data_IF_112347860364
#
_entry.id   IF_112347860364
#
_cell.length_a   1.000
_cell.length_b   1.000
_cell.length_c   1.000
_cell.angle_alpha   90.00
_cell.angle_beta   90.00
_cell.angle_gamma   90.00
#
_symmetry.space_group_name_H-M   'P 1'
#
loop_
_entity.id
_entity.type
_entity.pdbx_description
1 polymer ?
#
# COMPACT_ATOMS: atom_id res chain seq x y z
N UNK A 1 3.26 -14.23 1.85
CA UNK A 1 4.36 -15.86 1.38
C UNK A 1 3.38 -16.89 0.87
N UNK A 2 3.17 -17.43 1.87
CA UNK A 2 2.08 -19.13 2.18
C UNK A 2 1.56 -18.91 0.79
N UNK A 3 0.68 -17.49 0.52
CA UNK A 3 -0.03 -17.70 -0.82
C UNK A 3 0.60 -17.55 -2.13
N UNK A 4 2.07 -16.86 -2.31
CA UNK A 4 3.37 -16.90 -3.35
C UNK A 4 3.58 -18.26 -3.13
N UNK A 5 3.54 -19.02 -2.46
CA UNK A 5 3.76 -20.67 -2.25
C UNK A 5 3.14 -21.61 -3.12
N UNK A 6 1.88 -21.04 -2.80
CA UNK A 6 0.70 -22.05 -3.01
C UNK A 6 0.78 -21.69 -4.70
N UNK A 7 0.77 -20.44 -5.23
CA UNK A 7 0.41 -20.16 -6.28
C UNK A 7 1.93 -21.06 -7.47
N UNK A 8 3.24 -21.28 -6.44
CA UNK A 8 4.27 -21.51 -7.28
C UNK A 8 4.28 -22.75 -7.17
N UNK A 9 3.76 -23.15 -6.14
CA UNK A 9 3.49 -25.14 -5.91
C UNK A 9 2.75 -25.66 -6.80
N UNK A 10 2.89 -27.03 -6.86
CA UNK A 10 2.39 -27.99 -7.85
C UNK A 10 1.25 -27.80 -8.17
N UNK A 11 0.18 -27.87 -7.86
CA UNK A 11 -1.17 -27.48 -8.47
C UNK A 11 -1.68 -26.49 -9.03
N UNK A 12 -0.16 -24.96 -9.18
CA UNK A 12 -0.50 -24.01 -10.14
C UNK A 12 0.52 -24.21 -10.82
N UNK A 13 1.69 -23.42 -10.52
CA UNK A 13 2.89 -22.97 -11.78
C UNK A 13 3.76 -24.43 -11.93
N UNK A 14 3.54 -25.21 -10.61
CA UNK A 14 4.41 -26.62 -10.74
C UNK A 14 6.00 -26.16 -10.88
N UNK A 15 6.14 -24.60 -10.21
CA UNK A 15 7.92 -24.57 -9.98
C UNK A 15 8.50 -25.05 -9.18
N UNK A 16 7.58 -25.27 -7.78
CA UNK A 16 8.14 -25.91 -6.53
C UNK A 16 7.57 -27.26 -6.57
N UNK A 17 7.94 -28.12 -6.02
CA UNK A 17 7.68 -29.51 -5.61
C UNK A 17 6.81 -29.51 -4.60
N UNK A 18 6.20 -30.84 -4.14
CA UNK A 18 5.42 -30.81 -2.94
C UNK A 18 5.96 -30.48 -2.24
N UNK A 19 7.43 -31.75 -1.57
CA UNK A 19 8.23 -31.35 -1.10
C UNK A 19 8.83 -30.19 -0.16
N UNK A 20 9.25 -29.27 -1.15
CA UNK A 20 9.67 -27.93 -1.50
C UNK A 20 8.52 -26.96 -0.73
N UNK A 21 7.11 -27.03 -1.19
CA UNK A 21 5.90 -26.22 -0.25
C UNK A 21 5.45 -26.69 0.46
N UNK A 22 5.75 -27.67 1.18
CA UNK A 22 5.50 -28.27 2.94
C UNK A 22 6.72 -27.57 3.59
N UNK A 23 8.00 -28.15 3.14
CA UNK A 23 8.79 -27.45 3.81
C UNK A 23 8.53 -26.08 4.18
N UNK A 24 8.38 -25.02 2.93
CA UNK A 24 8.13 -23.57 2.94
C UNK A 24 6.79 -23.59 4.04
N UNK A 25 5.42 -24.11 4.04
CA UNK A 25 4.88 -23.64 5.17
C UNK A 25 5.25 -24.69 6.63
N UNK A 26 5.65 -25.57 6.36
CA UNK A 26 6.08 -25.35 7.76
C UNK A 26 7.32 -24.30 8.70
N UNK A 27 8.32 -23.94 7.91
CA UNK A 27 9.30 -22.75 8.18
C UNK A 27 8.04 -21.52 8.69
N UNK A 28 7.37 -21.56 7.75
CA UNK A 28 6.12 -19.97 7.80
C UNK A 28 5.37 -20.09 8.96
N UNK A 29 4.90 -21.70 9.79
CA UNK A 29 4.01 -21.70 10.38
C UNK A 29 5.16 -21.55 11.46
N UNK A 30 6.44 -22.15 11.96
CA UNK A 30 7.22 -22.06 12.86
C UNK A 30 7.86 -20.58 13.23
N UNK A 31 7.79 -19.78 12.20
CA UNK A 31 8.53 -18.61 11.95
C UNK A 31 7.82 -17.45 12.89
N UNK A 32 5.81 -18.08 12.14
CA UNK A 32 4.99 -16.96 12.91
C UNK A 32 5.03 -17.70 14.48
N UNK A 33 4.29 -18.77 14.93
CA UNK A 33 4.42 -19.41 16.06
C UNK A 33 5.74 -19.13 16.92
N UNK A 34 6.94 -18.83 16.01
CA UNK A 34 8.07 -18.44 17.18
C UNK A 34 7.59 -16.71 17.64
N UNK A 35 7.48 -16.08 16.92
CA UNK A 35 6.90 -14.65 16.44
C UNK A 35 5.89 -14.37 17.55
N UNK A 36 4.71 -14.95 17.63
CA UNK A 36 3.32 -14.96 18.63
C UNK A 36 4.08 -15.47 19.70
N UNK A 37 4.73 -16.34 20.42
CA UNK A 37 5.18 -16.33 21.05
C UNK A 37 5.92 -15.25 22.13
N UNK A 38 7.07 -15.20 21.18
CA UNK A 38 8.00 -13.88 21.85
C UNK A 38 7.64 -12.67 21.98
N UNK A 39 6.44 -12.53 21.19
CA UNK A 39 5.09 -11.20 21.25
C UNK A 39 4.76 -11.21 22.45
N UNK A 40 4.46 -12.55 22.63
CA UNK A 40 3.35 -12.28 24.31
C UNK A 40 4.22 -12.69 25.30
N UNK A 41 5.33 -13.25 25.14
CA UNK A 41 6.48 -13.21 26.63
C UNK A 41 7.00 -11.87 26.64
N UNK A 42 7.31 -11.16 25.71
CA UNK A 42 7.60 -9.55 26.03
C UNK A 42 6.60 -8.37 26.93
N UNK A 43 5.28 -8.97 26.24
CA UNK A 43 4.04 -7.96 26.25
C UNK A 43 2.88 -8.53 27.06
N UNK A 44 3.00 -9.56 27.80
CA UNK A 44 2.30 -9.87 28.90
C UNK A 44 1.62 -9.17 29.76
N UNK A 45 2.79 -8.47 30.43
CA UNK A 45 2.38 -7.24 31.28
C UNK A 45 1.62 -6.64 30.93
N UNK A 46 1.48 -6.18 29.53
CA UNK A 46 0.19 -4.85 29.43
C UNK A 46 -1.17 -5.76 29.64
N UNK A 47 -1.31 -7.07 29.54
CA UNK A 47 -2.52 -7.82 29.91
C UNK A 47 -3.00 -7.51 31.37
N UNK A 48 -2.26 -7.10 32.23
CA UNK A 48 -1.70 -7.17 34.00
C UNK A 48 -1.65 -5.42 34.23
N UNK A 49 -1.35 -5.08 33.86
CA UNK A 49 -0.70 -3.53 34.15
C UNK A 49 -1.46 -2.35 32.98
N UNK A 50 -1.92 -1.39 33.87
CA UNK A 50 -2.60 0.01 32.99
C UNK A 50 -1.30 0.54 32.46
N UNK A 51 -1.33 0.73 30.97
CA UNK A 51 -0.45 1.01 30.09
C UNK A 51 -0.73 2.80 29.99
N UNK A 52 0.56 3.41 30.91
CA UNK A 52 0.42 4.41 30.91
C UNK A 52 -0.26 5.49 29.60
N UNK A 53 -1.15 6.73 30.27
CA UNK A 53 -1.86 7.08 29.21
C UNK A 53 -0.89 8.03 27.93
N UNK A 54 0.62 8.74 28.53
CA UNK A 54 1.70 8.78 27.17
C UNK A 54 1.90 8.30 25.87
N UNK A 55 1.76 6.56 26.40
CA UNK A 55 1.77 5.26 25.46
C UNK A 55 0.78 5.08 24.72
N UNK A 56 -0.10 5.57 25.12
CA UNK A 56 -1.55 5.09 24.33
C UNK A 56 -1.82 5.75 23.01
N UNK A 57 -2.26 5.18 22.38
CA UNK A 57 -2.52 5.69 20.88
C UNK A 57 -3.64 4.54 20.07
N UNK A 58 -4.31 5.45 18.82
CA UNK A 58 -5.41 4.99 18.76
C UNK A 58 -4.78 4.28 17.46
N UNK A 59 -4.82 2.54 17.70
CA UNK A 59 -4.40 1.52 16.79
C UNK A 59 -5.17 2.00 15.26
N UNK A 60 -6.62 2.41 15.46
CA UNK A 60 -6.99 2.30 14.23
C UNK A 60 -6.35 3.61 13.01
N UNK A 61 -5.27 4.21 13.65
CA UNK A 61 -4.76 5.47 12.66
C UNK A 61 -3.61 4.12 11.92
N UNK A 62 -3.02 3.58 12.92
CA UNK A 62 -2.21 2.52 12.31
C UNK A 62 -2.98 1.48 10.76
N UNK A 63 -3.74 0.79 11.74
CA UNK A 63 -4.67 0.37 10.31
C UNK A 63 -5.49 1.08 9.16
N UNK A 64 -5.75 2.31 9.37
CA UNK A 64 -5.95 3.16 8.02
C UNK A 64 -4.66 3.85 7.36
N UNK A 65 -3.71 3.71 7.97
CA UNK A 65 -2.16 4.16 7.11
C UNK A 65 -2.34 2.85 6.50
N UNK A 66 -1.81 1.52 6.85
CA UNK A 66 -1.46 0.40 6.69
C UNK A 66 -2.74 -0.04 4.98
N UNK A 67 -4.15 0.28 5.27
CA UNK A 67 -4.77 0.01 4.22
C UNK A 67 -4.47 1.08 2.97
N UNK A 68 -4.30 2.43 3.36
CA UNK A 68 -4.08 3.28 2.03
C UNK A 68 -2.69 2.65 1.24
N UNK A 69 -1.48 2.14 2.38
CA UNK A 69 -0.40 1.61 1.91
C UNK A 69 -0.69 0.77 0.69
N UNK A 70 -1.37 -0.34 1.40
CA UNK A 70 -2.01 -1.49 0.59
C UNK A 70 -2.31 -1.21 -0.74
N UNK A 71 -3.60 0.14 -0.38
CA UNK A 71 -4.34 0.32 -2.04
C UNK A 71 -3.32 1.24 -2.58
N UNK A 72 -2.05 1.65 -1.90
CA UNK A 72 -1.15 2.62 -3.09
C UNK A 72 -0.09 1.91 -3.96
N UNK A 73 0.64 1.54 -2.76
CA UNK A 73 2.00 0.94 -3.32
C UNK A 73 1.87 -0.92 -3.74
N UNK A 74 0.82 -1.11 -3.11
CA UNK A 74 0.50 -2.45 -3.42
C UNK A 74 -0.10 -2.66 -4.92
N UNK A 75 -0.82 -1.49 -5.06
CA UNK A 75 -1.59 -1.72 -6.43
C UNK A 75 -0.10 -1.27 -7.79
N UNK A 76 0.51 -0.32 -7.00
CA UNK A 76 1.54 0.27 -7.66
C UNK A 76 2.42 -1.20 -8.24
N UNK A 77 2.82 -1.96 -7.40
CA UNK A 77 3.40 -3.58 -7.47
C UNK A 77 3.07 -4.14 -8.90
N UNK A 78 1.80 -4.26 -8.04
CA UNK A 78 0.70 -5.15 -8.71
C UNK A 78 0.66 -4.36 -10.46
N UNK A 79 0.44 -3.46 -10.47
CA UNK A 79 0.07 -2.69 -11.99
C UNK A 79 1.67 -2.85 -12.81
N UNK A 80 2.52 -2.21 -12.50
CA UNK A 80 3.84 -2.69 -12.63
C UNK A 80 4.18 -3.82 -13.71
N UNK A 81 3.83 -5.08 -12.49
CA UNK A 81 4.25 -5.83 -13.03
C UNK A 81 3.27 -6.55 -14.23
N UNK A 82 1.99 -5.71 -14.41
CA UNK A 82 1.37 -6.67 -15.61
C UNK A 82 1.22 -5.93 -16.86
N UNK A 83 1.66 -4.30 -16.64
CA UNK A 83 1.15 -3.20 -17.62
C UNK A 83 1.88 -3.51 -18.70
N UNK A 84 3.32 -4.50 -18.80
CA UNK A 84 3.94 -4.70 -19.91
C UNK A 84 2.92 -5.55 -21.04
N UNK A 85 2.16 -6.69 -20.65
CA UNK A 85 1.74 -7.73 -20.99
C UNK A 85 0.07 -6.81 -21.48
N UNK A 86 -0.04 -5.76 -20.78
CA UNK A 86 -1.59 -5.50 -21.04
C UNK A 86 -1.43 -4.53 -22.13
N UNK A 87 -0.39 -3.83 -22.12
CA UNK A 87 -0.20 -2.92 -23.42
C UNK A 87 0.63 -3.65 -25.07
N UNK A 88 0.94 -4.70 -24.08
CA UNK A 88 1.26 -6.11 -25.29
C UNK A 88 -0.06 -6.37 -26.30
N UNK A 89 -0.91 -7.37 -24.94
CA UNK A 89 -2.13 -7.69 -25.43
C UNK A 89 -3.15 -7.37 -25.93
N UNK A 90 -3.28 -5.86 -25.08
CA UNK A 90 -4.63 -5.30 -25.79
C UNK A 90 -4.54 -4.58 -27.02
N UNK A 91 -3.45 -3.77 -27.42
CA UNK A 91 -3.41 -3.15 -28.57
C UNK A 91 -2.05 -3.98 -29.33
N UNK A 92 -1.90 -5.11 -29.28
CA UNK A 92 -0.91 -6.01 -30.06
C UNK A 92 0.27 -5.23 -30.39
N UNK A 93 0.47 -4.48 -29.47
CA UNK A 93 2.31 -4.35 -29.83
C UNK A 93 3.67 -5.01 -29.40
N UNK A 94 4.68 -4.60 -29.65
CA UNK A 94 5.87 -5.51 -29.78
C UNK A 94 6.38 -4.99 -27.98
N UNK A 95 6.73 -6.08 -27.80
CA UNK A 95 7.25 -6.40 -26.71
C UNK A 95 8.30 -5.17 -26.20
N UNK A 96 8.40 -4.73 -26.86
CA UNK A 96 9.98 -3.73 -27.03
C UNK A 96 8.72 -2.15 -26.61
N UNK A 97 8.39 -2.04 -27.71
CA UNK A 97 7.55 -0.60 -27.81
C UNK A 97 6.18 -1.09 -26.43
N UNK A 98 5.40 -1.91 -25.71
CA UNK A 98 4.82 -2.33 -24.60
C UNK A 98 5.79 -2.14 -23.33
N UNK A 99 6.67 -3.03 -23.50
CA UNK A 99 7.74 -2.03 -22.12
C UNK A 99 8.18 -0.61 -22.18
N UNK A 100 8.69 -0.16 -23.35
CA UNK A 100 8.90 1.26 -23.39
C UNK A 100 7.70 2.33 -22.60
N UNK A 101 6.06 1.67 -23.17
CA UNK A 101 5.23 2.84 -22.44
C UNK A 101 5.07 2.44 -21.17
N UNK A 102 5.23 1.28 -20.39
CA UNK A 102 5.04 0.55 -18.92
C UNK A 102 5.94 1.55 -18.34
N UNK A 103 7.32 1.28 -18.54
CA UNK A 103 8.19 1.76 -18.04
C UNK A 103 7.85 3.77 -17.98
N UNK A 104 6.90 4.26 -18.29
CA UNK A 104 6.93 5.56 -17.81
C UNK A 104 6.11 5.54 -16.85
N UNK A 105 5.12 4.89 -16.29
CA UNK A 105 4.12 4.17 -14.85
C UNK A 105 5.39 4.65 -14.04
N UNK A 106 6.26 3.51 -13.77
CA UNK A 106 7.41 3.41 -13.22
C UNK A 106 8.75 4.42 -12.90
N UNK A 107 8.34 5.52 -13.80
CA UNK A 107 9.12 6.52 -13.92
C UNK A 107 8.76 7.47 -13.29
N UNK A 108 7.15 7.92 -13.44
CA UNK A 108 6.51 9.09 -12.83
C UNK A 108 6.86 8.87 -11.32
N UNK A 109 7.35 7.98 -10.23
CA UNK A 109 7.73 7.80 -8.93
C UNK A 109 8.78 8.89 -8.63
N UNK A 110 9.44 9.34 -9.43
CA UNK A 110 10.65 10.04 -9.16
C UNK A 110 10.21 11.26 -8.69
N UNK A 111 9.05 12.06 -9.54
CA UNK A 111 8.36 12.98 -9.17
C UNK A 111 7.14 13.01 -8.27
N UNK A 112 5.92 11.96 -8.32
CA UNK A 112 4.67 12.06 -7.73
C UNK A 112 5.13 11.35 -6.23
N UNK A 113 5.95 10.87 -5.79
CA UNK A 113 6.57 10.63 -4.34
C UNK A 113 6.73 11.88 -3.73
N UNK A 114 7.71 12.56 -4.02
CA UNK A 114 7.79 13.76 -3.65
C UNK A 114 6.81 15.06 -3.46
N UNK A 115 6.49 14.83 -4.92
CA UNK A 115 5.26 15.79 -4.90
C UNK A 115 3.91 15.64 -3.78
N UNK A 116 3.48 14.08 -3.62
CA UNK A 116 2.72 13.80 -2.63
C UNK A 116 2.75 13.84 -1.18
N UNK A 117 4.00 14.53 -0.95
CA UNK A 117 4.61 14.44 0.35
C UNK A 117 4.61 15.60 0.28
N UNK A 118 5.28 17.25 -0.19
CA UNK A 118 4.84 18.33 -0.08
C UNK A 118 3.62 18.82 -0.08
N UNK A 119 2.71 18.20 -1.22
CA UNK A 119 1.27 18.72 -0.99
C UNK A 119 0.39 18.45 0.22
N UNK A 120 0.90 17.68 0.88
CA UNK A 120 -0.13 17.15 2.25
C UNK A 120 0.27 17.61 3.40
N UNK A 121 1.66 17.95 3.47
CA UNK A 121 2.35 19.18 4.17
C UNK A 121 1.97 20.58 4.07
N UNK A 122 1.43 21.02 2.81
CA UNK A 122 1.33 22.42 2.64
C UNK A 122 -0.62 22.35 2.55
N UNK A 123 -1.17 21.69 1.71
CA UNK A 123 -2.67 21.90 2.12
C UNK A 123 -3.45 20.97 3.09
N UNK A 124 -2.78 20.13 4.04
CA UNK A 124 -3.59 19.51 5.28
C UNK A 124 -3.79 17.78 4.44
N UNK A 125 -3.38 17.24 5.91
CA UNK A 125 -2.71 15.50 5.36
C UNK A 125 -3.92 14.71 5.03
N UNK A 126 -4.82 14.79 5.94
CA UNK A 126 -5.79 13.83 5.65
C UNK A 126 -6.70 14.47 4.17
N UNK A 127 -6.82 15.67 3.91
CA UNK A 127 -7.19 15.74 2.46
C UNK A 127 -6.53 15.83 1.62
N UNK A 128 -5.20 15.90 1.57
CA UNK A 128 -4.93 15.76 0.22
C UNK A 128 -4.79 14.09 -0.01
N UNK A 129 -4.49 12.75 1.88
CA UNK A 129 -4.76 11.92 1.28
C UNK A 129 -5.98 11.25 0.74
N UNK A 130 -7.15 12.28 0.96
CA UNK A 130 -8.61 11.94 0.48
C UNK A 130 -8.39 11.97 -1.39
N UNK A 131 -7.94 13.24 -1.16
CA UNK A 131 -7.87 13.28 -3.08
C UNK A 131 -7.06 12.70 -3.49
N UNK A 132 -5.87 11.93 -3.55
CA UNK A 132 -5.01 11.06 -3.79
C UNK A 132 -6.09 9.98 -4.32
N UNK A 133 -6.44 9.35 -3.09
CA UNK A 133 -7.06 8.43 -2.77
C UNK A 133 -8.08 8.09 -3.34
N UNK A 134 -8.80 9.36 -4.08
CA UNK A 134 -9.94 9.14 -5.24
C UNK A 134 -9.56 9.06 -6.51
N UNK A 135 -8.43 10.02 -6.41
CA UNK A 135 -7.73 9.94 -8.17
C UNK A 135 -7.19 8.69 -8.58
N UNK A 136 -6.74 8.05 -7.22
CA UNK A 136 -6.62 6.74 -7.71
C UNK A 136 -7.45 5.87 -8.15
N UNK A 137 -8.88 5.94 -7.38
CA UNK A 137 -9.97 5.03 -7.71
C UNK A 137 -10.37 5.24 -9.18
N UNK A 138 -10.79 6.73 -9.33
CA UNK A 138 -10.68 7.43 -10.46
C UNK A 138 -10.20 6.74 -11.86
N UNK A 139 -8.81 6.65 -11.45
CA UNK A 139 -7.63 6.32 -12.27
C UNK A 139 -7.97 4.97 -12.84
N UNK A 140 -8.00 3.81 -11.83
CA UNK A 140 -8.32 2.18 -11.90
C UNK A 140 -9.40 2.34 -12.62
N UNK A 141 -10.71 2.84 -12.09
CA UNK A 141 -11.69 2.66 -13.04
C UNK A 141 -11.55 3.06 -14.24
N UNK A 142 -10.65 4.10 -14.78
CA UNK A 142 -10.69 4.71 -16.44
C UNK A 142 -10.36 3.20 -16.77
N UNK A 143 -9.00 3.17 -16.22
CA UNK A 143 -8.27 2.00 -16.93
C UNK A 143 -9.07 0.96 -17.06
N UNK A 144 -9.72 0.25 -16.22
CA UNK A 144 -11.03 -0.77 -16.35
C UNK A 144 -11.80 -0.73 -17.34
N UNK A 145 -11.56 0.46 -18.21
CA UNK A 145 -12.63 0.55 -18.84
C UNK A 145 -11.64 0.38 -20.60
N UNK A 146 -10.47 0.49 -20.47
CA UNK A 146 -9.35 0.67 -21.42
C UNK A 146 -9.34 -0.86 -22.09
N UNK A 147 -9.63 -0.56 -23.89
CA UNK A 147 -9.96 -1.58 -24.44
C UNK A 147 -9.24 -1.59 -25.64
N UNK A 148 -9.02 -2.84 -26.80
CA UNK A 148 -8.38 -2.43 -27.64
C UNK A 148 -9.13 -1.08 -29.23
N UNK A 149 -10.26 -0.54 -28.83
CA UNK A 149 -10.53 0.45 -29.14
C UNK A 149 -9.87 1.82 -28.94
N UNK A 150 -9.77 1.93 -27.94
CA UNK A 150 -8.70 3.10 -27.00
C UNK A 150 -7.79 3.57 -28.44
N UNK A 151 -7.13 4.98 -28.54
CA UNK A 151 -6.05 5.44 -28.97
C UNK A 151 -4.96 4.91 -27.73
N UNK A 152 -3.97 4.23 -28.09
CA UNK A 152 -2.39 3.98 -27.38
C UNK A 152 -2.10 5.07 -26.42
N UNK A 153 -2.00 6.41 -27.46
CA UNK A 153 -1.54 7.72 -26.46
C UNK A 153 -2.22 8.00 -26.04
N UNK A 154 -3.60 7.56 -25.70
CA UNK A 154 -4.60 8.41 -24.84
C UNK A 154 -4.80 7.02 -23.25
N UNK A 155 -4.47 5.71 -23.31
CA UNK A 155 -4.24 4.86 -22.45
C UNK A 155 -3.09 4.95 -21.92
N UNK A 156 -1.80 5.55 -22.46
CA UNK A 156 -0.68 5.58 -21.53
C UNK A 156 -0.86 7.20 -21.14
N UNK A 157 -1.43 8.05 -21.16
CA UNK A 157 -2.17 9.64 -20.38
C UNK A 157 -2.85 8.98 -19.60
N UNK A 158 -3.71 8.19 -19.59
CA UNK A 158 -4.28 7.53 -18.46
C UNK A 158 -3.52 6.62 -17.00
N UNK A 159 -2.65 5.81 -17.96
CA UNK A 159 -1.74 5.25 -17.10
C UNK A 159 -1.50 6.15 -16.07
N UNK A 160 -0.77 7.22 -17.13
CA UNK A 160 0.33 7.96 -16.29
C UNK A 160 -0.25 8.93 -15.40
N UNK A 161 -1.49 9.11 -15.87
CA UNK A 161 -2.13 9.99 -14.90
C UNK A 161 -2.52 9.61 -13.61
N UNK A 162 -2.95 7.90 -13.40
CA UNK A 162 -3.57 6.86 -12.45
C UNK A 162 -2.53 6.94 -11.71
N UNK A 163 -0.98 6.50 -12.36
CA UNK A 163 0.77 6.75 -11.35
C UNK A 163 0.85 7.91 -10.40
N UNK A 164 0.50 8.94 -11.27
CA UNK A 164 0.84 10.09 -10.53
C UNK A 164 -0.35 10.20 -9.17
N UNK A 165 -1.39 9.80 -9.18
CA UNK A 165 -2.36 9.27 -8.06
C UNK A 165 -1.79 8.46 -6.91
N UNK A 166 -1.26 7.38 -7.69
CA UNK A 166 -0.72 6.28 -6.62
C UNK A 166 0.27 6.64 -6.00
N UNK A 167 1.25 7.36 -6.17
CA UNK A 167 2.59 7.40 -5.86
C UNK A 167 2.40 8.39 -5.15
N UNK A 168 1.70 9.77 -5.62
CA UNK A 168 1.89 10.72 -4.52
C UNK A 168 0.91 9.98 -2.96
N UNK A 169 -0.17 9.21 -3.40
CA UNK A 169 -0.82 8.84 -2.33
C UNK A 169 0.52 7.79 -0.97
N UNK A 170 1.39 6.91 -1.62
CA UNK A 170 2.42 6.68 -0.51
C UNK A 170 3.28 8.12 -0.29
N UNK A 171 3.64 9.36 -0.51
CA UNK A 171 4.20 10.14 -0.59
C UNK A 171 3.40 10.58 0.70
N UNK A 172 2.13 10.67 0.37
CA UNK A 172 1.19 11.31 1.31
C UNK A 172 0.87 10.85 2.74
N UNK A 173 1.37 9.11 2.65
CA UNK A 173 0.73 8.38 4.19
C UNK A 173 2.20 8.08 4.37
N UNK A 174 3.17 8.30 3.76
CA UNK A 174 4.58 8.33 4.34
C UNK A 174 4.21 9.99 5.56
N UNK A 175 4.12 10.67 4.99
CA UNK A 175 3.85 11.74 5.45
C UNK A 175 3.20 12.02 7.04
N UNK A 176 2.14 11.00 6.77
CA UNK A 176 1.40 11.03 7.91
C UNK A 176 1.58 10.09 9.62
N UNK A 177 2.71 9.04 8.83
CA UNK A 177 3.36 8.27 9.64
C UNK A 177 3.77 8.75 11.00
N UNK A 178 4.81 9.76 11.05
CA UNK A 178 5.20 10.03 12.50
C UNK A 178 4.22 11.23 13.24
N UNK A 179 3.34 11.00 12.49
CA UNK A 179 1.74 11.70 13.45
C UNK A 179 1.26 10.78 14.47
N UNK A 180 1.16 9.46 14.08
CA UNK A 180 0.68 8.41 14.92
C UNK A 180 0.98 8.77 16.09
N UNK A 181 2.33 8.45 16.24
CA UNK A 181 3.30 8.78 17.57
C UNK A 181 4.51 8.81 16.90
N UNK A 182 5.84 9.58 17.34
CA UNK A 182 6.79 10.10 16.89
C UNK A 182 8.00 8.82 17.97
N UNK A 183 8.11 8.38 18.39
CA UNK A 183 8.41 7.45 19.38
C UNK A 183 8.32 5.99 18.76
N UNK A 184 7.39 5.56 17.45
CA UNK A 184 6.96 4.51 16.92
C UNK A 184 6.75 4.90 15.66
N UNK A 185 7.34 5.45 15.02
CA UNK A 185 7.89 6.09 13.88
C UNK A 185 8.19 4.91 13.09
N UNK A 186 9.23 4.36 13.43
CA UNK A 186 9.59 3.11 12.37
C UNK A 186 9.25 1.94 12.16
N UNK A 187 8.36 1.73 13.40
CA UNK A 187 7.07 0.36 13.68
C UNK A 187 6.15 0.56 12.92
N UNK A 188 5.39 2.01 13.19
CA UNK A 188 4.23 2.37 12.15
C UNK A 188 4.68 2.32 10.46
N UNK A 189 5.67 2.97 10.15
CA UNK A 189 6.21 2.72 8.56
C UNK A 189 6.70 1.18 8.68
N UNK A 190 7.22 0.29 9.27
CA UNK A 190 7.21 -0.91 9.08
C UNK A 190 6.00 -1.50 8.75
N UNK A 191 5.02 -1.64 9.37
CA UNK A 191 3.72 -1.89 9.16
C UNK A 191 2.90 -1.64 7.88
N UNK A 192 3.13 -0.35 7.72
CA UNK A 192 3.08 0.16 6.44
C UNK A 192 3.14 -0.05 5.10
N UNK A 193 4.59 0.19 5.44
CA UNK A 193 5.33 -0.94 4.34
C UNK A 193 5.27 -2.28 3.81
N UNK A 194 4.71 -3.28 4.95
CA UNK A 194 4.43 -4.58 5.00
C UNK A 194 3.47 -4.77 4.13
N UNK A 195 2.40 -3.87 4.58
CA UNK A 195 0.80 -3.89 4.57
C UNK A 195 1.23 -3.64 2.48
N UNK A 196 1.68 -2.80 2.20
CA UNK A 196 1.98 -2.67 0.65
C UNK A 196 2.27 -3.84 0.07
N UNK A 197 3.05 -4.39 0.33
CA UNK A 197 3.59 -5.62 -0.36
C UNK A 197 2.35 -6.91 0.10
N UNK A 198 2.07 -6.76 1.02
CA UNK A 198 0.58 -7.94 1.14
C UNK A 198 -0.08 -7.54 -0.31
N UNK A 199 -0.85 -6.11 -0.24
CA UNK A 199 -1.52 -5.36 -1.47
C UNK A 199 -0.68 -5.97 -2.74
N UNK A 200 0.15 -5.86 -2.73
CA UNK A 200 0.72 -6.24 -4.28
C UNK A 200 0.87 -7.87 -4.45
N UNK A 201 0.50 -9.03 -3.75
CA UNK A 201 0.67 -10.45 -3.80
C UNK A 201 -0.92 -10.25 -3.44
N UNK A 202 -2.06 -9.82 -2.97
CA UNK A 202 -3.71 -9.72 -2.94
C UNK A 202 -3.90 -9.30 -4.24
N UNK A 203 -3.45 -8.52 -4.47
CA UNK A 203 -3.94 -7.75 -5.97
C UNK A 203 -3.38 -8.44 -7.52
N UNK A 204 -1.84 -8.82 -7.50
CA UNK A 204 -1.19 -10.34 -8.11
C UNK A 204 -2.22 -11.74 -8.20
N UNK A 205 -2.50 -11.79 -7.30
CA UNK A 205 -3.35 -13.13 -6.94
C UNK A 205 -4.62 -12.67 -7.83
N UNK A 206 -5.42 -11.89 -7.57
CA UNK A 206 -6.89 -11.60 -7.87
C UNK A 206 -6.70 -11.85 -9.37
N UNK A 207 -5.46 -10.74 -10.23
CA UNK A 207 -5.07 -10.75 -11.82
C UNK A 207 -5.10 -12.16 -12.09
N UNK A 208 -4.24 -13.09 -11.26
CA UNK A 208 -4.52 -14.46 -11.64
C UNK A 208 -5.68 -15.39 -12.10
N UNK A 209 -6.79 -14.43 -11.45
CA UNK A 209 -8.09 -15.31 -12.36
C UNK A 209 -9.07 -14.37 -12.77
N UNK A 210 -8.74 -13.38 -13.07
CA UNK A 210 -9.63 -11.60 -13.65
C UNK A 210 -9.16 -11.54 -14.79
N UNK A 211 -9.82 -10.87 -16.19
CA UNK A 211 -9.12 -10.19 -17.16
C UNK A 211 -8.71 -8.77 -16.52
N UNK A 212 -7.44 -8.27 -17.24
CA UNK A 212 -6.83 -6.70 -16.59
C UNK A 212 -8.18 -5.98 -16.38
N UNK A 213 -9.25 -5.47 -17.01
CA UNK A 213 -10.09 -4.96 -17.07
C UNK A 213 -10.73 -4.77 -15.07
N UNK A 214 -11.24 -5.92 -15.25
CA UNK A 214 -11.86 -6.49 -13.96
C UNK A 214 -10.65 -6.09 -12.74
N UNK A 215 -9.61 -6.57 -12.97
CA UNK A 215 -8.10 -6.43 -11.93
C UNK A 215 -8.23 -4.68 -11.54
N UNK A 216 -8.02 -3.83 -12.80
CA UNK A 216 -8.02 -2.80 -12.43
C UNK A 216 -9.70 -2.28 -11.64
N UNK A 217 -10.52 -2.48 -12.05
CA UNK A 217 -11.93 -2.70 -11.08
C UNK A 217 -12.05 -2.97 -9.40
N UNK A 218 -11.52 -3.86 -9.41
CA UNK A 218 -11.34 -4.40 -7.80
C UNK A 218 -10.38 -3.27 -7.49
N UNK A 219 -8.95 -3.24 -7.99
CA UNK A 219 -8.55 -2.22 -7.35
C UNK A 219 -9.05 -0.91 -6.93
N UNK A 220 -9.73 0.07 -8.48
CA UNK A 220 -11.00 0.89 -7.90
C UNK A 220 -11.89 0.55 -6.45
N UNK A 221 -12.08 -0.53 -6.32
CA UNK A 221 -13.34 -1.00 -5.52
C UNK A 221 -12.55 -0.90 -4.05
N UNK A 222 -11.46 -1.28 -4.10
CA UNK A 222 -10.37 -1.39 -2.83
C UNK A 222 -10.05 0.21 -2.34
N UNK A 223 -10.23 0.96 -3.45
CA UNK A 223 -9.62 2.10 -3.48
C UNK A 223 -10.87 2.93 -2.41
N UNK A 224 -11.53 2.84 -2.84
CA UNK A 224 -13.35 3.51 -2.23
C UNK A 224 -13.96 2.85 -1.19
N UNK A 225 -13.14 1.52 -0.68
CA UNK A 225 -13.59 1.48 1.01
C UNK A 225 -12.29 1.66 1.53
N UNK A 226 -10.95 2.64 0.82
CA UNK A 226 -9.81 2.64 2.00
C UNK A 226 -10.33 4.33 1.58
N UNK A 227 -10.89 4.85 1.17
CA UNK A 227 -11.17 5.96 1.05
C UNK A 227 -11.99 6.56 2.02
N UNK A 228 -13.53 5.42 1.93
CA UNK A 228 -14.26 5.55 2.85
C UNK A 228 -13.74 5.40 4.19
N UNK A 229 -12.73 4.50 4.57
CA UNK A 229 -11.84 4.20 5.61
C UNK A 229 -11.13 5.11 6.33
N UNK A 230 -10.66 5.72 5.33
CA UNK A 230 -9.85 7.08 5.84
C UNK A 230 -10.95 8.54 6.00
N UNK A 231 -11.40 8.40 5.27
CA UNK A 231 -12.53 9.40 5.88
C UNK A 231 -13.09 9.76 7.01
N UNK A 232 -13.54 8.75 7.55
CA UNK A 232 -14.39 7.83 8.65
C UNK A 232 -13.72 7.78 10.12
N UNK A 233 -12.28 7.01 10.01
CA UNK A 233 -11.75 6.37 11.15
C UNK A 233 -10.35 7.46 11.07
N UNK A 234 -9.72 8.01 10.15
CA UNK A 234 -8.58 8.83 9.96
C UNK A 234 -8.88 10.10 11.11
N UNK A 235 -8.16 10.13 12.31
CA UNK A 235 -8.29 11.48 12.89
C UNK A 235 -7.02 12.25 12.71
N UNK A 236 -7.27 13.42 11.96
CA UNK A 236 -5.64 14.27 12.34
C UNK A 236 -5.44 14.98 13.55
N UNK A 237 -4.76 14.52 14.30
CA UNK A 237 -4.17 15.36 15.42
C UNK A 237 -4.33 16.74 15.63
N UNK A 238 -5.01 17.23 15.94
CA UNK A 238 -5.00 18.87 16.45
C UNK A 238 -4.43 19.25 17.81
N UNK A 239 -3.54 19.95 17.20
CA UNK A 239 -2.96 20.40 18.68
C UNK A 239 -1.15 19.79 18.96
N UNK A 240 -0.92 19.87 20.13
CA UNK A 240 0.02 20.03 20.28
C UNK A 240 0.61 18.06 20.18
N UNK A 241 1.81 17.42 20.20
CA UNK A 241 2.16 15.93 20.42
C UNK A 241 3.27 15.98 21.41
N UNK A 242 2.87 15.32 21.81
CA UNK A 242 3.73 15.42 23.56
C UNK A 242 5.21 14.93 23.31
N UNK A 243 6.43 15.14 23.19
CA UNK A 243 7.65 14.83 23.06
C UNK A 243 8.55 14.47 24.04
N UNK A 244 8.61 13.18 24.62
CA UNK A 244 9.57 12.97 26.05
C UNK A 244 11.15 12.97 25.80
N UNK A 245 11.67 13.98 26.14
CA UNK A 245 12.95 13.83 25.56
C UNK A 245 14.35 12.99 26.53
N UNK A 246 14.98 12.88 26.17
CA UNK A 246 16.06 11.61 26.66
C UNK A 246 16.52 11.81 28.48
N UNK A 247 15.94 13.06 28.80
CA UNK A 247 15.84 13.81 30.20
C UNK A 247 14.71 13.53 30.92
N UNK A 248 13.44 12.82 30.41
CA UNK A 248 12.33 12.61 30.73
C UNK A 248 11.71 14.02 30.70
N UNK A 249 11.96 15.28 30.48
CA UNK A 249 10.55 16.44 29.88
C UNK A 249 9.84 16.48 28.85
N UNK A 250 8.70 16.63 29.44
CA UNK A 250 7.74 16.90 28.20
C UNK A 250 7.87 17.83 27.53
N UNK A 251 8.16 17.84 26.06
CA UNK A 251 8.18 18.92 25.25
C UNK A 251 7.03 19.16 24.63
N UNK A 252 6.06 19.97 24.60
CA UNK A 252 4.70 20.30 23.84
C UNK A 252 5.45 21.04 22.30
N UNK A 253 4.98 20.55 21.34
CA UNK A 253 5.40 20.68 19.85
C UNK A 253 3.87 20.91 19.01
N UNK A 254 3.43 22.14 18.92
CA UNK A 254 2.14 22.43 17.90
C UNK A 254 2.83 21.90 17.21
N UNK A 255 1.49 21.02 16.44
CA UNK A 255 1.49 20.25 15.34
C UNK A 255 0.20 20.94 14.56
N UNK A 256 0.71 22.35 13.52
CA UNK A 256 0.20 23.08 12.60
C UNK A 256 -0.56 21.63 11.62
#
# INVERSE_FOLDING_TARGET
>A
LALLTWKLGPDNLAMLDDTVTLIIYATLAGIFLFQTVRIYQINHHVFTQEVPEIERYKFKQVAVLNLAYFVTFGSELAVVSMLPLFFLDTFDLDARLAGLLASGYAFMNLVARPSGGLVSDKFGRKKTLLILIAGLAIGYAILGNVDAAWPVWLAVIATMACSFFVQAGEGAVFAMVPLVKRRLTGQVAGMAGAYGNVGAVTFLTVFSFVSPQIFFMVIAGAAIVTWLAVSLLLEEPRGHMHEVLPDGTVQMIEVE
#
